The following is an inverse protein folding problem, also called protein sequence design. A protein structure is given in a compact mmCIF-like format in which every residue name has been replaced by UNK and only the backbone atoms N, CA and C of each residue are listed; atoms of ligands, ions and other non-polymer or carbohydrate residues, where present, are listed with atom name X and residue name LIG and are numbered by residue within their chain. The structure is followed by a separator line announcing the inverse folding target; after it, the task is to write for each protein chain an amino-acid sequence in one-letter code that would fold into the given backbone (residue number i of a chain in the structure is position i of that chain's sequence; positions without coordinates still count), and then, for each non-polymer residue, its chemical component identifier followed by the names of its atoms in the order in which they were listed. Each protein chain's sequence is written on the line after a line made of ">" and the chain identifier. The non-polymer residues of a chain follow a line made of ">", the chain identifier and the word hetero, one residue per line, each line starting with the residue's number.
data_IF_175218734491
#
_entry.id   IF_175218734491
#
_cell.length_a   1.000
_cell.length_b   1.000
_cell.length_c   1.000
_cell.angle_alpha   90.00
_cell.angle_beta   90.00
_cell.angle_gamma   90.00
#
_symmetry.space_group_name_H-M   'P 1'
#
loop_
_entity.id
_entity.type
_entity.pdbx_description
1 polymer ?
#
# COMPACT_ATOMS: atom_id res chain seq x y z
N UNK A 1 -13.11 0.04 -11.80
CA UNK A 1 -11.96 -0.17 -12.74
C UNK A 1 -11.61 -1.80 -12.47
N UNK A 2 -12.31 -2.32 -11.24
CA UNK A 2 -12.29 -4.02 -11.64
C UNK A 2 -10.69 -4.78 -11.93
N UNK A 3 -9.59 -3.64 -11.75
CA UNK A 3 -8.21 -4.14 -12.03
C UNK A 3 -7.56 -4.79 -10.36
N UNK A 4 -7.87 -6.11 -10.25
CA UNK A 4 -7.00 -6.32 -8.77
C UNK A 4 -5.64 -5.76 -8.79
N UNK A 5 -5.26 -5.86 -7.49
CA UNK A 5 -4.31 -5.43 -6.71
C UNK A 5 -3.33 -6.64 -6.98
N UNK A 6 -1.61 -6.82 -7.02
CA UNK A 6 -1.24 -8.09 -7.23
C UNK A 6 -0.88 -8.22 -5.73
N UNK A 7 -1.16 -9.36 -5.75
CA UNK A 7 -0.81 -10.13 -4.03
C UNK A 7 -1.82 -9.93 -3.27
N UNK A 8 -2.48 -9.49 -3.56
CA UNK A 8 -4.08 -9.23 -2.59
C UNK A 8 -4.27 -10.52 -2.94
N UNK A 9 -4.44 -11.41 -1.74
CA UNK A 9 -5.22 -12.56 -1.39
C UNK A 9 -6.55 -12.66 -0.98
N UNK A 10 -7.17 -10.89 -0.90
CA UNK A 10 -8.40 -11.06 -0.06
C UNK A 10 -9.59 -10.69 -1.03
N UNK A 11 -9.21 -9.66 -2.25
CA UNK A 11 -9.95 -9.24 -3.11
C UNK A 11 -9.36 -9.47 -4.78
N UNK A 12 -10.20 -9.73 -5.31
CA UNK A 12 -12.06 -9.61 -5.57
C UNK A 12 -12.49 -11.03 -4.74
N UNK A 13 -12.03 -11.98 -4.69
CA UNK A 13 -12.30 -13.10 -3.88
C UNK A 13 -11.03 -13.54 -2.84
N UNK A 14 -11.45 -13.99 -2.13
CA UNK A 14 -10.62 -14.68 -0.99
C UNK A 14 -9.71 -16.01 -1.56
N UNK A 15 -8.29 -16.00 -1.45
CA UNK A 15 -7.36 -16.88 -1.33
C UNK A 15 -6.62 -17.16 0.12
N UNK A 16 -6.57 -18.16 0.84
CA UNK A 16 -5.81 -18.38 1.59
C UNK A 16 -4.13 -18.90 1.55
N UNK A 17 -3.13 -17.70 1.85
CA UNK A 17 -1.81 -18.28 1.48
C UNK A 17 -1.54 -19.12 3.00
N UNK A 18 -0.38 -19.99 2.64
CA UNK A 18 -0.16 -20.53 3.87
C UNK A 18 0.73 -19.75 4.88
N UNK A 19 0.87 -20.04 6.01
CA UNK A 19 1.12 -19.11 6.99
C UNK A 19 2.78 -19.48 6.77
N UNK A 20 3.47 -18.11 6.48
CA UNK A 20 4.91 -17.87 6.26
C UNK A 20 4.75 -17.75 4.87
N UNK A 21 4.36 -18.06 4.11
CA UNK A 21 4.45 -17.92 2.48
C UNK A 21 4.63 -16.46 1.95
N UNK A 22 5.81 -15.81 1.50
CA UNK A 22 5.67 -14.27 1.37
C UNK A 22 6.08 -14.53 0.09
N UNK A 23 6.33 -15.56 -0.93
CA UNK A 23 6.37 -15.50 -2.19
C UNK A 23 5.69 -14.51 -3.29
N UNK A 24 4.47 -14.30 -2.88
CA UNK A 24 3.44 -13.50 -3.96
C UNK A 24 3.29 -12.48 -2.83
N UNK A 25 4.31 -10.96 -2.63
CA UNK A 25 3.35 -10.42 -1.51
C UNK A 25 2.84 -9.22 -2.00
N UNK A 26 2.00 -8.32 -1.30
CA UNK A 26 1.02 -7.33 -1.45
C UNK A 26 1.78 -6.10 -2.64
N UNK A 27 1.59 -5.89 -3.62
CA UNK A 27 2.10 -5.06 -4.20
C UNK A 27 1.21 -3.65 -4.33
N UNK A 28 1.54 -3.05 -3.14
CA UNK A 28 0.30 -2.15 -2.70
C UNK A 28 1.71 -0.48 -1.73
N UNK A 29 1.95 0.19 -2.19
CA UNK A 29 2.68 1.43 -1.82
C UNK A 29 2.03 2.83 -1.82
N UNK A 30 1.99 3.17 -0.58
CA UNK A 30 1.55 4.49 -0.23
C UNK A 30 2.33 5.59 -1.30
N UNK A 31 1.94 6.44 -2.12
CA UNK A 31 2.65 7.43 -2.47
C UNK A 31 3.13 8.83 -1.72
N UNK A 32 2.11 9.09 -0.79
CA UNK A 32 2.35 10.31 -0.32
C UNK A 32 1.34 10.29 1.15
N UNK A 33 1.19 11.15 2.18
CA UNK A 33 0.63 11.28 2.84
C UNK A 33 0.93 12.90 3.66
N UNK A 34 -0.73 13.20 3.83
CA UNK A 34 -0.78 14.67 4.00
C UNK A 34 -1.74 15.18 4.97
N UNK A 35 -1.31 15.89 5.91
CA UNK A 35 -2.10 16.47 6.89
C UNK A 35 -1.73 17.69 7.35
N UNK A 36 -2.75 18.27 8.26
CA UNK A 36 -2.58 19.55 8.99
C UNK A 36 -1.99 19.40 10.20
N UNK A 37 -0.50 20.15 10.24
CA UNK A 37 0.07 20.04 11.42
C UNK A 37 -0.48 20.50 12.69
N UNK A 38 -0.64 19.40 13.86
CA UNK A 38 -1.20 19.80 14.83
C UNK A 38 -0.36 21.15 16.37
N UNK A 39 0.82 21.04 15.73
CA UNK A 39 1.77 21.96 16.29
C UNK A 39 1.82 23.28 15.76
N UNK A 40 2.41 23.34 14.46
CA UNK A 40 2.47 24.63 13.88
C UNK A 40 1.28 25.20 12.87
N UNK A 41 0.17 24.60 12.93
CA UNK A 41 -1.27 25.17 12.29
C UNK A 41 -0.38 25.15 10.55
N UNK A 42 0.35 24.25 9.96
CA UNK A 42 0.76 23.93 8.66
C UNK A 42 0.16 22.75 7.45
N UNK A 43 -0.28 22.79 6.30
CA UNK A 43 -0.17 21.42 5.60
C UNK A 43 1.34 21.06 5.48
N UNK A 44 1.62 19.60 5.93
CA UNK A 44 2.44 19.25 6.07
C UNK A 44 2.17 17.69 4.77
N UNK A 45 3.12 17.29 3.90
CA UNK A 45 2.95 16.63 2.93
C UNK A 45 4.22 15.42 2.94
N UNK A 46 4.20 14.19 2.40
CA UNK A 46 5.65 13.27 2.81
C UNK A 46 5.17 12.36 1.60
N UNK A 47 6.14 12.03 0.82
CA UNK A 47 6.03 11.34 -0.15
C UNK A 47 7.36 9.94 0.35
N UNK A 48 6.80 8.84 -0.79
CA UNK A 48 7.64 7.73 -0.66
C UNK A 48 9.20 7.76 -1.51
N UNK A 49 10.18 7.61 -0.70
CA UNK A 49 11.14 7.30 -1.93
C UNK A 49 11.22 5.65 -2.40
N UNK A 50 10.24 5.34 -1.86
CA UNK A 50 10.59 3.96 -2.51
C UNK A 50 9.64 3.73 -4.16
N UNK A 51 9.91 2.92 -4.81
CA UNK A 51 9.20 1.95 -6.23
C UNK A 51 8.54 1.26 -5.92
N UNK A 52 7.98 0.88 -6.70
CA UNK A 52 7.30 -0.75 -6.66
C UNK A 52 8.05 -1.32 -7.60
N UNK A 53 8.82 -2.39 -7.57
CA UNK A 53 9.18 -3.39 -8.54
C UNK A 53 7.96 -4.09 -9.11
N UNK A 54 8.12 -4.33 -10.68
CA UNK A 54 7.81 -4.76 -11.42
C UNK A 54 8.11 -6.81 -11.63
#
# INVERSE_FOLDING_TARGET
>A
LGIPIEGDNYYPAFSRSVPGDFSTPLRLLSSAIEFEDPLVGGRRRFETRRSLSW
#
